data_IF_176205520061
#
_entry.id   IF_176205520061
#
_cell.length_a   1.000
_cell.length_b   1.000
_cell.length_c   1.000
_cell.angle_alpha   90.00
_cell.angle_beta   90.00
_cell.angle_gamma   90.00
#
_symmetry.space_group_name_H-M   'P 1'
#
loop_
_entity.id
_entity.type
_entity.pdbx_description
1 polymer ?
#
# COMPACT_ATOMS: atom_id res chain seq x y z
N UNK A 1 53.22 2.69 -2.48
CA UNK A 1 52.17 3.81 -1.95
C UNK A 1 51.34 3.67 -2.41
N UNK A 2 51.14 3.64 -4.52
CA UNK A 2 50.37 3.24 -5.56
C UNK A 2 48.27 2.28 -5.10
N UNK A 3 48.94 1.28 -3.75
CA UNK A 3 48.09 0.15 -3.51
C UNK A 3 47.02 0.44 -2.60
N UNK A 4 47.47 1.21 -1.37
CA UNK A 4 47.21 1.44 -0.20
C UNK A 4 45.89 3.21 -0.78
N UNK A 5 46.09 3.94 -1.82
CA UNK A 5 45.44 4.83 -2.39
C UNK A 5 44.63 3.95 -3.14
N UNK A 6 44.96 2.94 -4.44
CA UNK A 6 43.70 2.36 -4.76
C UNK A 6 42.65 1.54 -3.96
N UNK A 7 43.16 1.04 -2.67
CA UNK A 7 42.68 0.55 -1.89
C UNK A 7 41.43 1.97 -1.32
N UNK A 8 41.36 2.93 -0.64
CA UNK A 8 41.26 4.12 -0.22
C UNK A 8 39.99 4.20 -0.80
N UNK A 9 40.37 4.29 -2.21
CA UNK A 9 39.53 5.01 -3.31
C UNK A 9 38.34 4.12 -3.65
N UNK A 10 38.51 2.44 -3.27
CA UNK A 10 37.50 1.63 -3.54
C UNK A 10 37.05 1.72 -2.45
N UNK A 11 37.08 1.84 -1.30
CA UNK A 11 36.39 1.76 -0.37
C UNK A 11 35.64 3.33 -0.22
N UNK A 12 35.80 4.66 -0.20
CA UNK A 12 35.70 5.48 -0.71
C UNK A 12 34.12 5.17 -1.30
N UNK A 13 34.13 4.77 -2.75
CA UNK A 13 33.47 4.00 -3.60
C UNK A 13 32.37 3.17 -3.16
N UNK A 14 32.85 2.82 -2.84
CA UNK A 14 31.53 1.75 -1.95
C UNK A 14 31.05 1.85 -1.12
N UNK A 15 31.32 2.96 -0.11
CA UNK A 15 30.41 3.71 1.06
C UNK A 15 29.74 4.79 0.26
N UNK A 16 29.94 5.47 -0.75
CA UNK A 16 29.17 6.11 -1.43
C UNK A 16 27.79 5.67 -1.78
N UNK A 17 28.12 4.95 -2.95
CA UNK A 17 27.22 4.07 -3.18
C UNK A 17 26.02 3.14 -1.95
N UNK A 18 26.75 3.06 -0.76
CA UNK A 18 25.74 2.45 -0.01
C UNK A 18 25.22 3.73 0.39
N UNK A 19 25.85 4.80 1.04
CA UNK A 19 24.61 5.79 1.15
C UNK A 19 24.07 6.53 0.34
N UNK A 20 23.82 6.33 -1.11
CA UNK A 20 23.65 6.83 -2.36
C UNK A 20 22.14 5.79 -2.42
N UNK A 21 22.15 4.40 -1.62
CA UNK A 21 21.42 3.43 -2.16
C UNK A 21 20.33 3.66 -0.61
N UNK A 22 20.78 3.71 0.22
CA UNK A 22 20.57 4.22 1.54
C UNK A 22 19.63 5.57 1.75
N UNK A 23 20.00 6.54 1.30
CA UNK A 23 19.08 7.91 0.87
C UNK A 23 17.61 7.72 -0.36
N UNK A 24 18.25 7.08 -1.38
CA UNK A 24 17.44 6.72 -2.61
C UNK A 24 16.33 6.08 -1.50
N UNK A 25 16.37 4.60 -0.79
CA UNK A 25 15.17 4.21 -0.18
C UNK A 25 14.66 5.22 0.81
N UNK A 26 15.47 5.90 1.10
CA UNK A 26 14.55 7.00 2.59
C UNK A 26 13.88 7.83 2.09
N UNK A 27 14.16 8.37 0.68
CA UNK A 27 13.23 9.32 -0.06
C UNK A 27 11.98 8.34 -0.61
N UNK A 28 12.17 7.61 -1.14
CA UNK A 28 11.18 6.77 -1.73
C UNK A 28 9.96 6.44 -0.56
N UNK A 29 10.43 5.43 0.31
CA UNK A 29 9.82 5.60 1.84
C UNK A 29 9.11 6.85 1.95
N UNK A 30 9.35 7.63 2.41
CA UNK A 30 9.48 9.39 2.66
C UNK A 30 7.81 9.69 1.68
N UNK A 31 8.17 9.40 0.19
CA UNK A 31 7.38 9.87 -0.83
C UNK A 31 6.22 8.48 -1.10
N UNK A 32 6.48 7.50 -0.46
CA UNK A 32 5.20 6.84 -0.38
C UNK A 32 5.01 7.04 1.31
N UNK A 33 4.69 7.60 2.00
CA UNK A 33 4.14 7.80 3.25
C UNK A 33 3.56 9.60 2.75
N UNK A 34 3.85 10.07 2.29
CA UNK A 34 3.38 11.32 2.23
C UNK A 34 2.20 10.97 0.76
N UNK A 35 2.27 10.08 0.03
CA UNK A 35 1.10 9.92 -1.07
C UNK A 35 0.20 9.07 -0.45
N UNK A 36 0.62 8.29 0.67
CA UNK A 36 -0.71 7.73 1.72
C UNK A 36 -1.20 8.66 2.31
N UNK A 37 -0.72 9.76 3.33
CA UNK A 37 -1.60 11.13 3.45
C UNK A 37 -2.43 11.59 2.77
N UNK A 38 -2.00 12.27 1.90
CA UNK A 38 -2.81 12.49 1.07
C UNK A 38 -4.10 11.91 0.47
N UNK A 39 -3.60 10.85 -0.05
CA UNK A 39 -5.02 9.49 -0.61
C UNK A 39 -5.48 9.60 0.84
N UNK A 40 -5.28 9.76 2.31
CA UNK A 40 -6.19 9.50 3.04
C UNK A 40 -7.14 10.85 3.87
N UNK A 41 -6.18 12.21 3.57
CA UNK A 41 -6.78 13.32 3.58
C UNK A 41 -7.83 13.66 2.72
N UNK A 42 -7.83 13.38 1.03
CA UNK A 42 -8.43 13.77 -0.04
C UNK A 42 -10.33 12.67 0.10
N UNK A 43 -9.74 11.61 0.49
CA UNK A 43 -10.92 10.75 0.61
C UNK A 43 -11.88 10.91 2.16
N UNK A 44 -11.31 11.84 3.12
CA UNK A 44 -11.70 12.77 4.32
C UNK A 44 -12.62 13.59 3.71
N UNK A 45 -11.67 14.43 2.72
CA UNK A 45 -12.52 15.31 2.22
C UNK A 45 -13.49 15.31 1.52
N UNK A 46 -13.58 14.11 0.54
CA UNK A 46 -14.64 13.36 -0.22
C UNK A 46 -15.79 12.85 0.55
N UNK A 47 -15.37 12.48 1.61
CA UNK A 47 -16.54 11.68 2.40
C UNK A 47 -17.44 12.94 3.13
N UNK A 48 -16.78 13.88 3.28
CA UNK A 48 -17.40 14.85 4.19
C UNK A 48 -18.37 15.68 2.99
N UNK A 49 -17.81 16.26 1.58
CA UNK A 49 -18.84 16.88 0.78
C UNK A 49 -19.89 15.85 0.13
N UNK A 50 -19.77 14.24 0.53
CA UNK A 50 -20.82 13.56 0.14
C UNK A 50 -22.17 13.61 1.19
N UNK A 51 -21.20 13.73 2.33
CA UNK A 51 -22.07 13.61 3.95
C UNK A 51 -22.89 14.96 3.06
N UNK A 52 -22.64 15.95 3.42
CA UNK A 52 -23.35 17.45 3.31
C UNK A 52 -24.57 17.30 1.78
N UNK A 53 -23.95 16.73 0.62
CA UNK A 53 -24.13 16.75 -0.58
C UNK A 53 -25.96 15.72 -0.57
N UNK A 54 -25.83 14.41 0.59
CA UNK A 54 -26.62 13.15 0.64
C UNK A 54 -27.16 13.27 1.61
N UNK A 55 -28.24 13.80 2.11
CA UNK A 55 -28.66 14.02 3.84
C UNK A 55 -28.91 12.12 4.41
N UNK A 56 -28.27 12.14 5.24
CA UNK A 56 -28.64 10.63 5.94
C UNK A 56 -27.60 9.69 5.44
N UNK A 57 -26.71 9.53 4.10
CA UNK A 57 -25.27 9.10 4.07
C UNK A 57 -24.52 8.57 5.24
N UNK A 58 -24.65 7.65 6.17
CA UNK A 58 -23.58 6.80 6.72
C UNK A 58 -22.39 6.83 6.58
N UNK A 59 -21.05 6.88 7.09
CA UNK A 59 -19.63 7.02 7.04
C UNK A 59 -20.13 5.55 5.72
N UNK A 60 -20.16 4.83 6.12
CA UNK A 60 -19.68 3.06 5.94
C UNK A 60 -20.31 2.63 4.79
N UNK A 61 -21.50 3.78 4.13
CA UNK A 61 -22.30 3.57 2.81
C UNK A 61 -21.28 4.10 2.15
N UNK A 62 -20.81 4.95 2.12
CA UNK A 62 -19.92 5.93 1.45
C UNK A 62 -18.40 4.55 1.38
N UNK A 63 -17.96 4.72 2.33
CA UNK A 63 -16.76 3.40 2.20
C UNK A 63 -17.08 2.63 0.72
N UNK A 64 -18.24 1.93 1.46
CA UNK A 64 -18.73 0.56 0.48
C UNK A 64 -18.89 0.87 -0.71
N UNK A 65 -19.48 2.45 -0.88
CA UNK A 65 -19.43 2.52 -2.47
C UNK A 65 -18.05 2.57 -3.08
N UNK A 66 -16.98 3.22 -2.24
CA UNK A 66 -15.73 3.82 -3.11
C UNK A 66 -14.63 2.27 -3.12
N UNK A 67 -15.02 1.30 -1.93
CA UNK A 67 -14.42 0.20 -2.50
C UNK A 67 -14.84 -0.56 -3.57
N UNK A 68 -16.54 -0.07 -3.91
CA UNK A 68 -17.09 -1.16 -5.30
C UNK A 68 -16.70 -0.23 -6.16
N UNK A 69 -16.41 0.81 -6.69
CA UNK A 69 -15.47 1.54 -7.37
C UNK A 69 -14.34 0.81 -7.95
N UNK A 70 -13.44 0.94 -6.89
CA UNK A 70 -11.92 1.12 -7.07
C UNK A 70 -12.06 -0.79 -7.25
N UNK A 71 -13.03 -1.32 -7.21
CA UNK A 71 -12.94 -3.09 -7.29
C UNK A 71 -13.23 -2.82 -8.58
N UNK A 72 -14.04 -2.32 -9.13
CA UNK A 72 -14.57 -2.12 -11.27
C UNK A 72 -13.22 -1.52 -11.89
N UNK A 73 -12.36 -0.55 -10.78
CA UNK A 73 -11.85 -0.48 -11.62
C UNK A 73 -10.36 -0.57 -11.98
N UNK A 74 -10.03 -1.97 -10.73
CA UNK A 74 -9.11 -2.54 -10.86
C UNK A 74 -9.65 -3.55 -11.82
N UNK A 75 -10.64 -4.09 -12.30
CA UNK A 75 -10.95 -4.81 -13.20
C UNK A 75 -10.95 -3.82 -14.61
N UNK A 76 -11.64 -3.43 -14.82
CA UNK A 76 -11.18 -2.29 -15.99
C UNK A 76 -10.14 -2.54 -16.28
N UNK A 77 -8.98 -1.94 -15.27
CA UNK A 77 -7.30 -1.78 -15.91
C UNK A 77 -6.81 -3.38 -15.96
N UNK A 78 -7.14 -4.26 -15.19
CA UNK A 78 -6.52 -5.72 -15.31
C UNK A 78 -7.10 -6.34 -17.05
N UNK A 79 -8.43 -5.96 -17.19
CA UNK A 79 -8.85 -6.50 -18.84
C UNK A 79 -8.43 -5.10 -19.71
N UNK A 80 -8.01 -3.78 -19.46
CA UNK A 80 -7.45 -3.19 -20.77
C UNK A 80 -5.79 -3.71 -20.98
N UNK A 81 -5.07 -3.92 -19.78
CA UNK A 81 -4.01 -4.69 -20.31
C UNK A 81 -3.97 -6.00 -20.87
N UNK A 82 -4.16 -6.06 -22.42
CA UNK A 82 -4.31 -6.72 -22.99
C UNK A 82 -3.11 -8.22 -23.51
N UNK A 83 -2.41 -8.28 -22.07
CA UNK A 83 -1.25 -9.20 -22.28
C UNK A 83 -1.08 -9.62 -20.76
N UNK A 84 -2.20 -9.90 -19.95
CA UNK A 84 -2.30 -10.37 -18.48
C UNK A 84 -2.84 -11.86 -18.33
N UNK A 85 -2.68 -13.02 -18.39
CA UNK A 85 -3.26 -13.84 -18.02
C UNK A 85 -3.53 -13.90 -16.64
N UNK A 86 -4.18 -13.29 -16.20
CA UNK A 86 -4.91 -12.97 -14.58
C UNK A 86 -5.87 -14.20 -14.17
N UNK A 87 -5.39 -15.49 -13.78
CA UNK A 87 -6.00 -16.05 -13.19
C UNK A 87 -6.77 -15.28 -11.95
N UNK A 88 -7.68 -14.85 -12.19
CA UNK A 88 -9.01 -14.90 -10.78
C UNK A 88 -9.26 -15.98 -9.84
N UNK A 89 -8.57 -15.86 -8.60
CA UNK A 89 -8.81 -17.07 -7.81
C UNK A 89 -10.20 -16.58 -7.06
N UNK A 90 -11.54 -17.52 -7.12
CA UNK A 90 -12.52 -16.62 -6.71
C UNK A 90 -12.65 -16.06 -5.42
N UNK A 91 -12.81 -14.93 -5.17
CA UNK A 91 -12.91 -13.94 -3.76
C UNK A 91 -14.15 -13.05 -4.15
N UNK A 92 -15.45 -13.70 -3.06
CA UNK A 92 -17.02 -13.29 -3.02
C UNK A 92 -16.34 -11.85 -2.31
N UNK A 93 -17.29 -11.52 -2.01
CA UNK A 93 -17.45 -10.05 -1.23
C UNK A 93 -17.41 -10.46 0.30
N UNK A 94 -17.50 -11.58 1.02
CA UNK A 94 -17.74 -12.47 1.72
C UNK A 94 -16.00 -12.60 2.29
N UNK A 95 -14.80 -12.88 1.44
CA UNK A 95 -13.92 -13.40 1.33
C UNK A 95 -12.71 -11.98 1.52
N UNK A 96 -13.54 -10.89 1.62
CA UNK A 96 -12.69 -9.72 2.27
C UNK A 96 -12.65 -9.78 3.78
N UNK A 97 -14.25 -10.16 3.93
CA UNK A 97 -14.62 -10.44 6.06
C UNK A 97 -13.80 -11.53 6.49
N UNK A 98 -13.71 -12.92 5.54
CA UNK A 98 -13.16 -14.05 5.55
C UNK A 98 -11.87 -13.73 5.76
N UNK A 99 -10.98 -13.11 5.14
CA UNK A 99 -9.71 -12.86 5.34
C UNK A 99 -9.25 -11.62 6.59
N UNK A 100 -9.98 -10.57 6.68
CA UNK A 100 -10.47 -9.88 7.83
C UNK A 100 -10.29 -10.87 9.26
N UNK A 101 -11.33 -11.69 9.50
CA UNK A 101 -11.30 -12.92 10.52
C UNK A 101 -9.70 -13.63 10.56
N UNK A 102 -9.48 -14.11 9.57
CA UNK A 102 -8.40 -14.91 9.67
C UNK A 102 -7.40 -14.37 10.32
N UNK A 103 -6.96 -13.16 9.60
CA UNK A 103 -6.15 -12.08 9.90
C UNK A 103 -6.09 -12.06 11.62
N UNK A 104 -6.83 -11.70 12.51
CA UNK A 104 -7.47 -11.15 13.89
C UNK A 104 -6.89 -12.78 14.29
N UNK A 105 -7.97 -13.66 13.87
CA UNK A 105 -7.28 -15.24 14.12
C UNK A 105 -6.10 -15.59 14.54
N UNK A 106 -5.22 -15.29 13.65
CA UNK A 106 -3.95 -15.70 13.18
C UNK A 106 -2.94 -14.35 14.41
N UNK A 107 -3.27 -13.64 15.00
CA UNK A 107 -3.03 -12.79 15.19
C UNK A 107 -3.17 -12.55 17.41
N UNK A 108 -4.60 -13.15 17.26
CA UNK A 108 -5.02 -13.81 18.42
C UNK A 108 -4.26 -15.25 19.49
N UNK A 109 -3.93 -16.10 18.24
CA UNK A 109 -3.53 -17.40 18.26
C UNK A 109 -2.02 -17.07 18.91
N UNK A 110 -1.52 -15.82 17.72
CA UNK A 110 0.14 -15.79 17.93
C UNK A 110 0.13 -15.22 19.33
N UNK A 111 -0.07 -14.25 20.00
CA UNK A 111 -0.62 -14.03 21.19
C UNK A 111 -1.17 -14.95 22.22
N UNK A 112 -1.56 -16.27 21.67
CA UNK A 112 -2.13 -16.83 23.11
C UNK A 112 -1.28 -17.75 22.84
N UNK A 113 0.24 -18.21 22.14
CA UNK A 113 1.19 -18.86 22.66
C UNK A 113 2.58 -18.26 23.04
N UNK A 114 2.34 -17.15 23.46
CA UNK A 114 3.34 -16.16 24.06
C UNK A 114 2.73 -16.04 25.74
N UNK A 115 1.89 -17.41 26.30
CA UNK A 115 1.50 -17.63 27.54
C UNK A 115 2.16 -18.61 28.03
#
# INVERSE_FOLDING_TARGET
MAASEKGEAERILKVKQAEAEAQSKALQGKGIADQRRAIVEGLRESMGEFQKSVKGASAQEVLNLILLTQYFDTLKELGQNGQTNTIMLPHSPGALVDLASQIREAVIAGNSVKA
#
